data_IF_870639751765
#
_entry.id   IF_870639751765
#
_cell.length_a   1.000
_cell.length_b   1.000
_cell.length_c   1.000
_cell.angle_alpha   90.00
_cell.angle_beta   90.00
_cell.angle_gamma   90.00
#
_symmetry.space_group_name_H-M   'P 1'
#
loop_
_entity.id
_entity.type
_entity.pdbx_description
1 polymer ?
#
# COMPACT_ATOMS: atom_id res chain seq x y z
N UNK A 1 50.02 -65.56 -0.15
CA UNK A 1 49.69 -64.11 -0.06
C UNK A 1 50.91 -63.32 0.36
N UNK A 2 51.51 -62.13 -0.48
CA UNK A 2 52.77 -61.90 0.75
C UNK A 2 53.49 -61.00 -0.86
N UNK A 3 53.32 -60.33 -1.21
CA UNK A 3 53.61 -59.08 -2.00
C UNK A 3 54.92 -58.48 -1.98
N UNK A 4 55.49 -58.53 -2.65
CA UNK A 4 56.67 -57.29 -2.67
C UNK A 4 57.35 -57.12 -3.97
N UNK A 5 57.16 -56.00 -5.00
CA UNK A 5 57.95 -55.18 -5.83
C UNK A 5 57.21 -53.73 -6.45
N UNK A 6 58.11 -53.29 -7.35
CA UNK A 6 59.18 -52.44 -6.74
C UNK A 6 58.81 -50.68 -6.81
N UNK A 7 59.08 -49.90 -6.26
CA UNK A 7 59.44 -48.75 -6.28
C UNK A 7 60.52 -48.46 -7.16
N UNK A 8 59.64 -47.74 -8.94
CA UNK A 8 60.34 -46.90 -9.76
C UNK A 8 60.74 -45.52 -9.57
N UNK A 9 61.89 -44.74 -9.38
CA UNK A 9 61.86 -43.23 -9.69
C UNK A 9 61.46 -42.37 -10.56
N UNK A 10 61.13 -41.07 -11.14
CA UNK A 10 60.97 -40.90 -11.90
C UNK A 10 60.03 -39.04 -12.13
N UNK A 11 60.98 -38.04 -11.60
CA UNK A 11 60.05 -36.75 -11.11
C UNK A 11 59.53 -36.31 -12.38
N UNK A 12 58.28 -35.69 -12.39
CA UNK A 12 57.46 -34.10 -12.97
C UNK A 12 57.91 -33.42 -12.38
N UNK A 13 58.62 -31.85 -12.55
CA UNK A 13 58.96 -30.71 -12.54
C UNK A 13 58.11 -29.79 -12.47
N UNK A 14 57.37 -28.79 -11.73
CA UNK A 14 56.79 -27.51 -11.97
C UNK A 14 55.44 -27.25 -12.12
N UNK A 15 54.85 -26.27 -11.62
CA UNK A 15 53.58 -25.57 -11.78
C UNK A 15 52.84 -25.17 -11.06
N UNK A 16 53.15 -23.61 -10.63
CA UNK A 16 52.06 -22.45 -10.13
C UNK A 16 50.83 -23.09 -10.67
N UNK A 17 49.45 -22.98 -9.73
CA UNK A 17 48.05 -22.42 -10.03
C UNK A 17 47.23 -22.91 -9.48
N UNK A 18 46.47 -22.17 -8.56
CA UNK A 18 45.53 -22.15 -7.88
C UNK A 18 44.66 -22.62 -8.95
N UNK A 19 43.34 -23.19 -9.17
CA UNK A 19 41.85 -23.12 -8.65
C UNK A 19 41.00 -23.93 -8.16
N UNK A 20 41.22 -23.17 -6.91
CA UNK A 20 39.80 -23.67 -6.14
C UNK A 20 38.86 -22.80 -6.88
N UNK A 21 37.88 -23.72 -8.18
CA UNK A 21 36.59 -23.50 -8.63
C UNK A 21 36.09 -23.21 -7.29
N UNK A 22 35.68 -22.10 -7.03
CA UNK A 22 34.21 -21.39 -6.35
C UNK A 22 33.11 -22.31 -6.78
N UNK A 23 32.32 -22.84 -5.35
CA UNK A 23 30.68 -23.55 -6.19
C UNK A 23 30.58 -21.81 -6.03
N UNK A 24 29.19 -21.27 -6.68
CA UNK A 24 28.87 -20.69 -6.97
C UNK A 24 27.86 -20.53 -5.36
N UNK A 25 28.14 -19.25 -4.63
CA UNK A 25 27.98 -19.27 -3.29
C UNK A 25 26.44 -18.84 -3.54
N UNK A 26 25.63 -20.13 -3.54
CA UNK A 26 23.63 -19.67 -3.12
C UNK A 26 24.21 -18.56 -2.27
N UNK A 27 23.17 -17.57 -2.68
CA UNK A 27 22.65 -16.27 -1.71
C UNK A 27 22.18 -17.09 -0.85
N UNK A 28 22.86 -16.87 0.54
CA UNK A 28 22.51 -17.66 1.90
C UNK A 28 21.33 -17.12 1.88
N UNK A 29 19.87 -17.35 1.82
CA UNK A 29 18.95 -17.18 2.16
C UNK A 29 18.41 -16.86 3.57
N UNK A 30 17.55 -15.67 3.65
CA UNK A 30 16.95 -15.25 4.71
C UNK A 30 16.73 -16.60 5.18
N UNK A 31 16.42 -17.10 6.92
CA UNK A 31 16.09 -18.18 7.08
C UNK A 31 14.53 -17.81 6.79
N UNK A 32 13.91 -19.01 5.45
CA UNK A 32 12.58 -19.12 5.56
C UNK A 32 11.58 -19.51 6.77
N UNK A 33 10.97 -17.98 6.71
CA UNK A 33 9.75 -17.97 7.67
C UNK A 33 8.57 -19.12 7.73
N UNK A 34 8.41 -19.73 8.70
CA UNK A 34 7.85 -20.91 8.57
C UNK A 34 6.04 -20.49 8.41
N UNK A 35 5.71 -19.25 7.93
CA UNK A 35 4.34 -18.76 7.40
C UNK A 35 4.57 -17.53 6.14
N UNK A 36 3.88 -17.08 4.94
CA UNK A 36 3.95 -16.25 4.17
C UNK A 36 2.13 -15.67 4.73
N UNK A 37 2.68 -14.19 4.47
CA UNK A 37 1.28 -13.36 4.04
C UNK A 37 1.45 -12.79 3.24
N UNK A 38 0.54 -12.65 1.82
CA UNK A 38 0.10 -11.76 0.70
C UNK A 38 -0.50 -11.04 0.72
N UNK A 39 -0.58 -9.44 1.07
CA UNK A 39 -1.98 -8.64 1.08
C UNK A 39 -1.52 -8.32 -0.72
N UNK A 40 -2.97 -7.93 -0.91
CA UNK A 40 -2.91 -7.84 -2.51
C UNK A 40 -4.05 -6.87 -2.30
N UNK A 41 -3.61 -5.73 -2.30
CA UNK A 41 -4.85 -4.09 -2.80
C UNK A 41 -5.35 -4.23 -4.25
N UNK A 42 -6.87 -4.67 -4.00
CA UNK A 42 -7.51 -4.78 -5.36
C UNK A 42 -8.58 -3.47 -5.97
N UNK A 43 -8.91 -3.17 -5.14
CA UNK A 43 -9.27 -1.56 -5.28
C UNK A 43 -9.05 -0.95 -4.25
N UNK A 44 -9.17 0.55 -4.51
CA UNK A 44 -9.24 1.41 -3.61
C UNK A 44 -9.53 2.77 -4.04
N UNK A 45 -10.80 3.61 -3.80
CA UNK A 45 -11.31 4.81 -4.24
C UNK A 45 -10.88 6.30 -3.74
N UNK A 46 -9.76 6.08 -2.81
CA UNK A 46 -9.75 7.39 -1.96
C UNK A 46 -10.16 6.90 -1.04
N UNK A 47 -11.15 6.61 -0.33
CA UNK A 47 -11.58 6.40 1.06
C UNK A 47 -12.18 5.35 1.58
N UNK A 48 -12.43 4.35 0.79
CA UNK A 48 -12.85 2.67 0.44
C UNK A 48 -11.35 1.80 0.38
N UNK A 49 -11.11 1.01 0.71
CA UNK A 49 -10.28 0.00 -0.09
C UNK A 49 -11.15 -1.57 0.12
N UNK A 50 -10.63 -2.65 -0.85
CA UNK A 50 -10.55 -3.80 -0.10
C UNK A 50 -9.63 -4.48 -1.36
N UNK A 51 -9.31 -5.57 -0.41
CA UNK A 51 -7.68 -6.73 -0.03
C UNK A 51 -8.11 -8.13 -0.24
N UNK A 52 -7.57 -8.60 -0.85
CA UNK A 52 -7.33 -9.91 -0.33
C UNK A 52 -5.60 -10.29 0.14
N UNK A 53 -6.21 -11.22 1.57
CA UNK A 53 -4.98 -11.29 2.18
C UNK A 53 -4.93 -13.10 1.92
N UNK A 54 -3.69 -13.59 1.43
CA UNK A 54 -3.70 -15.22 1.57
C UNK A 54 -2.44 -15.56 2.65
N UNK A 55 -2.44 -16.39 3.44
CA UNK A 55 -2.17 -17.10 4.51
C UNK A 55 -1.41 -18.25 4.15
N UNK A 56 -0.28 -18.47 4.04
CA UNK A 56 0.33 -19.33 3.22
C UNK A 56 1.47 -20.02 4.68
N UNK A 57 0.79 -21.66 5.02
CA UNK A 57 2.03 -22.51 6.03
C UNK A 57 2.58 -22.90 5.31
N UNK A 58 4.02 -22.78 5.47
CA UNK A 58 5.49 -23.10 4.99
C UNK A 58 6.01 -23.55 5.70
N UNK A 59 5.33 -24.06 7.19
CA UNK A 59 5.74 -25.17 7.80
C UNK A 59 5.63 -26.50 8.07
N UNK A 60 6.06 -27.09 8.25
CA UNK A 60 5.71 -28.98 8.67
C UNK A 60 4.57 -29.52 9.02
N UNK A 61 4.24 -28.41 9.86
CA UNK A 61 2.73 -29.11 10.77
C UNK A 61 1.63 -28.03 10.31
N UNK A 62 0.32 -28.80 10.30
CA UNK A 62 -1.07 -27.85 10.03
C UNK A 62 -0.99 -26.49 11.82
N UNK A 63 -1.48 -25.90 10.76
CA UNK A 63 -1.84 -24.54 12.16
C UNK A 63 -3.24 -24.68 12.33
N UNK A 64 -3.82 -25.07 13.85
CA UNK A 64 -5.08 -24.82 14.05
C UNK A 64 -5.55 -24.14 14.40
N UNK A 65 -6.81 -23.17 14.23
CA UNK A 65 -7.22 -22.25 15.37
C UNK A 65 -6.60 -20.98 15.03
N UNK A 66 -5.76 -20.66 13.44
CA UNK A 66 -4.83 -19.54 13.60
C UNK A 66 -5.48 -18.31 13.64
N UNK A 67 -4.38 -17.05 14.05
CA UNK A 67 -4.89 -16.26 14.41
C UNK A 67 -3.69 -14.90 13.70
N UNK A 68 -4.39 -14.36 12.25
CA UNK A 68 -3.37 -13.62 12.05
C UNK A 68 -3.59 -11.83 12.71
N UNK A 69 -2.54 -11.45 12.94
CA UNK A 69 -2.59 -10.45 13.77
C UNK A 69 -1.37 -9.15 12.68
N UNK A 70 -2.02 -8.19 12.61
CA UNK A 70 -1.34 -6.80 11.90
C UNK A 70 -1.37 -5.64 12.31
N UNK A 71 -0.88 -4.19 11.84
CA UNK A 71 -1.04 -3.34 12.19
C UNK A 71 -1.47 -2.34 10.92
N UNK A 72 -2.17 -1.42 10.60
CA UNK A 72 -2.75 -1.00 9.57
C UNK A 72 -1.90 0.40 9.85
N UNK A 73 -1.04 1.17 8.84
CA UNK A 73 0.13 2.43 9.18
C UNK A 73 -0.50 3.52 9.24
N UNK A 74 -1.71 3.70 8.95
CA UNK A 74 -2.71 4.91 9.12
C UNK A 74 -4.05 5.01 9.62
N UNK A 75 -4.60 5.26 9.21
CA UNK A 75 -5.87 5.63 9.99
C UNK A 75 -7.28 4.66 9.41
N UNK A 76 -6.42 3.62 8.31
CA UNK A 76 -7.48 2.71 8.07
C UNK A 76 -8.76 1.85 9.24
N UNK A 77 -9.73 1.64 8.69
CA UNK A 77 -10.49 0.83 9.90
C UNK A 77 -11.50 -0.25 8.66
N UNK A 78 -11.25 -1.55 8.92
CA UNK A 78 -12.06 -2.19 8.49
C UNK A 78 -13.30 -2.13 8.90
N UNK A 79 -14.38 -2.70 7.74
CA UNK A 79 -15.53 -2.55 7.86
C UNK A 79 -16.05 -3.66 7.41
N UNK A 80 -15.76 -4.85 6.81
CA UNK A 80 -16.43 -5.87 6.45
C UNK A 80 -15.27 -6.79 5.99
N UNK A 81 -14.77 -8.42 6.27
CA UNK A 81 -14.42 -9.28 6.00
C UNK A 81 -14.81 -10.55 5.78
N UNK A 82 -14.39 -11.34 5.37
CA UNK A 82 -15.14 -12.48 4.42
C UNK A 82 -13.99 -14.12 5.14
N UNK A 83 -14.99 -14.80 5.29
CA UNK A 83 -14.31 -16.27 5.83
C UNK A 83 -13.25 -16.09 7.26
N UNK A 84 -13.29 -14.80 7.93
CA UNK A 84 -13.31 -15.02 9.06
C UNK A 84 -14.27 -13.66 10.07
N UNK A 85 -13.62 -13.78 11.40
CA UNK A 85 -13.67 -12.74 12.36
C UNK A 85 -12.87 -11.71 12.13
N UNK A 86 -13.70 -10.53 12.60
CA UNK A 86 -12.45 -9.46 13.07
C UNK A 86 -12.67 -8.78 13.99
N UNK A 87 -11.58 -8.44 14.80
CA UNK A 87 -11.48 -7.04 15.76
C UNK A 87 -10.35 -6.03 15.39
N UNK A 88 -10.56 -4.88 15.91
CA UNK A 88 -9.60 -3.78 15.55
C UNK A 88 -9.88 -2.78 16.65
N UNK A 89 -8.57 -2.74 17.17
CA UNK A 89 -8.39 -1.27 18.24
C UNK A 89 -7.27 -0.76 18.14
N UNK A 90 -7.71 0.57 17.86
CA UNK A 90 -6.91 1.52 17.32
C UNK A 90 -6.18 1.23 15.47
N UNK A 91 -5.38 0.82 15.69
CA UNK A 91 -4.54 0.33 14.17
C UNK A 91 -4.01 -0.94 14.06
N UNK A 92 -4.35 -1.98 15.33
CA UNK A 92 -3.76 -3.09 15.41
C UNK A 92 -5.02 -4.06 15.42
N UNK A 93 -5.01 -4.64 14.37
CA UNK A 93 -6.06 -5.92 13.45
C UNK A 93 -5.52 -7.29 13.84
N UNK A 94 -6.88 -7.77 14.56
CA UNK A 94 -6.46 -9.43 14.49
C UNK A 94 -7.77 -9.79 13.75
N UNK A 95 -7.33 -11.54 12.88
CA UNK A 95 -8.44 -11.91 11.88
C UNK A 95 -8.59 -13.35 12.76
N UNK A 96 -9.57 -14.09 12.62
CA UNK A 96 -9.67 -15.81 13.13
C UNK A 96 -10.96 -16.28 12.27
N UNK A 97 -10.47 -17.67 12.14
CA UNK A 97 -11.57 -17.71 11.46
C UNK A 97 -13.18 -17.85 11.74
N UNK A 98 -13.97 -18.11 11.15
CA UNK A 98 -15.31 -17.78 10.94
C UNK A 98 -15.45 -19.25 11.74
N UNK A 99 -15.09 -20.54 11.43
CA UNK A 99 -15.24 -21.69 11.98
C UNK A 99 -13.89 -22.48 11.62
N UNK A 100 -13.68 -23.86 12.35
CA UNK A 100 -12.51 -24.25 12.44
C UNK A 100 -12.24 -24.97 10.78
N UNK A 101 -11.08 -24.26 10.42
CA UNK A 101 -10.59 -23.88 8.96
C UNK A 101 -9.06 -23.96 9.71
N UNK A 102 -8.45 -25.10 9.59
CA UNK A 102 -6.75 -25.37 9.97
C UNK A 102 -6.12 -25.25 8.71
N UNK A 103 -4.88 -24.53 8.87
CA UNK A 103 -4.06 -24.75 7.29
C UNK A 103 -3.37 -25.34 7.45
N UNK A 104 -3.09 -26.35 6.59
CA UNK A 104 -1.99 -27.52 6.29
C UNK A 104 -0.97 -27.58 5.81
N UNK A 105 0.27 -28.07 6.13
CA UNK A 105 1.60 -27.91 5.81
C UNK A 105 1.77 -27.60 4.32
N UNK A 106 1.92 -26.77 3.92
CA UNK A 106 1.85 -26.30 2.36
C UNK A 106 0.98 -25.74 1.78
N UNK A 107 -0.54 -25.71 2.01
CA UNK A 107 -1.71 -25.20 2.14
C UNK A 107 -1.66 -23.95 2.27
N UNK A 108 -2.95 -23.10 1.68
CA UNK A 108 -3.09 -21.39 2.06
C UNK A 108 -4.67 -21.03 2.34
N UNK A 109 -4.49 -20.34 3.28
CA UNK A 109 -6.11 -19.32 3.58
C UNK A 109 -6.02 -18.83 3.13
N UNK A 110 -7.10 -17.94 2.36
CA UNK A 110 -7.36 -16.43 1.88
C UNK A 110 -8.56 -16.06 2.54
N UNK A 111 -8.60 -14.74 2.45
CA UNK A 111 -9.38 -13.85 3.35
C UNK A 111 -10.17 -12.67 2.41
N UNK A 112 -10.92 -12.05 1.81
CA UNK A 112 -11.51 -10.60 1.58
C UNK A 112 -12.12 -9.93 2.94
N UNK A 113 -10.78 -8.70 2.94
CA UNK A 113 -11.18 -7.06 3.70
C UNK A 113 -11.72 -6.35 3.18
N UNK A 114 -12.55 -5.52 3.56
CA UNK A 114 -13.16 -4.27 3.04
C UNK A 114 -12.76 -3.13 4.40
N UNK A 115 -12.49 -2.03 4.01
CA UNK A 115 -11.88 -0.92 5.19
C UNK A 115 -11.48 0.17 4.17
N UNK A 116 -12.31 1.22 5.36
CA UNK A 116 -12.11 2.81 4.93
C UNK A 116 -10.78 3.89 5.34
N UNK A 117 -11.01 4.77 5.02
CA UNK A 117 -9.27 5.38 5.54
C UNK A 117 -9.62 7.07 5.17
N UNK A 118 -9.04 7.94 5.97
CA UNK A 118 -9.71 9.23 5.80
C UNK A 118 -8.21 10.07 5.30
N UNK A 119 -7.20 10.28 5.55
CA UNK A 119 -6.02 11.02 5.09
C UNK A 119 -5.03 9.73 4.08
N UNK A 120 -4.86 8.73 4.23
CA UNK A 120 -3.82 8.02 3.48
C UNK A 120 -3.93 6.75 3.58
N UNK A 121 -3.97 5.71 2.60
CA UNK A 121 -3.97 3.85 2.88
C UNK A 121 -2.25 3.54 2.50
N UNK A 122 -1.56 3.42 3.28
CA UNK A 122 -0.46 2.86 3.40
C UNK A 122 -0.26 1.61 3.79
N UNK A 123 0.00 0.57 2.95
CA UNK A 123 -0.19 -0.87 3.08
C UNK A 123 0.66 -1.43 4.35
N UNK A 124 -0.03 -2.38 4.95
CA UNK A 124 0.98 -2.94 6.12
C UNK A 124 1.43 -4.11 5.39
N UNK A 125 3.34 -4.11 5.96
CA UNK A 125 4.08 -5.32 5.99
C UNK A 125 4.90 -5.91 6.74
N UNK A 126 4.16 -6.10 8.40
CA UNK A 126 4.62 -6.79 8.87
C UNK A 126 3.24 -7.65 9.68
N UNK A 127 3.29 -8.68 9.45
CA UNK A 127 2.34 -9.80 9.93
C UNK A 127 2.66 -10.60 10.75
N UNK A 128 1.63 -11.87 11.67
CA UNK A 128 2.26 -12.57 12.62
C UNK A 128 0.97 -13.19 12.44
N UNK A 129 1.29 -15.08 12.34
CA UNK A 129 0.28 -15.47 12.53
C UNK A 129 0.57 -16.58 13.88
N UNK A 130 -0.64 -16.92 14.77
CA UNK A 130 -0.26 -16.93 16.31
C UNK A 130 1.02 -16.68 17.34
N UNK A 131 1.40 -15.44 16.70
CA UNK A 131 2.74 -14.90 17.40
C UNK A 131 3.69 -14.65 16.52
N UNK A 132 3.88 -15.50 15.74
CA UNK A 132 4.79 -16.26 14.49
C UNK A 132 5.24 -14.96 13.13
N UNK A 133 6.10 -14.28 13.21
CA UNK A 133 6.34 -13.03 11.95
C UNK A 133 6.37 -13.87 10.96
N UNK A 134 5.63 -13.82 10.21
CA UNK A 134 5.31 -14.09 8.37
C UNK A 134 6.26 -13.16 7.06
N UNK A 135 6.47 -13.57 6.48
CA UNK A 135 6.91 -13.11 5.46
C UNK A 135 5.83 -12.46 4.67
N UNK A 136 6.13 -10.65 4.14
CA UNK A 136 5.07 -10.05 4.31
C UNK A 136 4.99 -9.83 2.23
N UNK A 137 4.29 -10.07 1.66
CA UNK A 137 4.35 -9.65 0.13
C UNK A 137 3.36 -9.63 -0.05
N UNK A 138 3.49 -7.78 -0.33
CA UNK A 138 2.95 -6.97 0.30
C UNK A 138 2.15 -6.22 -1.98
N UNK A 139 1.25 -6.11 -2.07
CA UNK A 139 1.36 -5.48 -4.00
C UNK A 139 -0.41 -4.66 -4.04
N UNK A 140 0.13 -3.99 -4.75
CA UNK A 140 -1.10 -2.72 -5.34
C UNK A 140 -0.42 -1.46 -4.61
N UNK A 141 -1.13 -0.63 -5.49
CA UNK A 141 -0.48 1.26 -5.37
C UNK A 141 -1.76 1.68 -4.66
N UNK A 142 -1.88 2.25 -3.93
CA UNK A 142 -3.26 2.96 -3.24
C UNK A 142 -3.05 4.41 -4.13
N UNK A 143 -4.43 4.51 -4.78
CA UNK A 143 -4.63 5.86 -5.29
C UNK A 143 -3.76 6.64 -5.15
N UNK A 144 -3.21 7.27 -6.52
CA UNK A 144 -2.56 8.51 -6.42
C UNK A 144 -3.71 9.87 -5.70
N UNK A 145 -3.03 10.04 -4.48
CA UNK A 145 -4.63 11.00 -4.02
C UNK A 145 -4.32 12.01 -5.28
N UNK A 146 -6.51 12.16 -5.78
CA UNK A 146 -6.50 13.17 -6.46
C UNK A 146 -6.14 14.72 -6.22
N UNK A 147 -5.33 15.10 -6.92
CA UNK A 147 -4.69 16.39 -6.20
C UNK A 147 -6.19 17.31 -6.25
N UNK A 148 -6.14 18.23 -5.36
CA UNK A 148 -7.58 18.99 -5.30
C UNK A 148 -8.14 19.50 -6.52
N UNK A 149 -9.50 18.88 -6.77
CA UNK A 149 -10.04 18.94 -8.30
C UNK A 149 -10.60 20.25 -8.25
N UNK A 150 -9.89 20.93 -9.09
CA UNK A 150 -9.97 22.38 -9.59
C UNK A 150 -11.23 22.17 -10.28
N UNK A 151 -12.02 22.21 -9.76
CA UNK A 151 -13.85 22.66 -10.07
C UNK A 151 -12.93 23.91 -11.85
N UNK A 152 -12.79 23.34 -12.39
CA UNK A 152 -13.21 23.82 -13.90
C UNK A 152 -14.34 24.10 -14.04
N UNK A 153 -14.89 25.02 -13.14
CA UNK A 153 -16.52 25.92 -13.57
C UNK A 153 -16.35 26.36 -14.95
N UNK A 154 -16.52 25.91 -15.88
CA UNK A 154 -17.48 25.76 -16.88
C UNK A 154 -18.51 27.06 -16.42
N UNK A 155 -18.42 28.39 -15.91
CA UNK A 155 -18.84 29.36 -15.96
C UNK A 155 -19.54 29.78 -17.76
N UNK A 156 -20.96 29.90 -17.72
CA UNK A 156 -21.61 29.89 -18.90
C UNK A 156 -20.96 31.13 -19.74
N UNK A 157 -20.62 31.26 -20.74
CA UNK A 157 -20.84 32.58 -21.48
C UNK A 157 -22.08 32.61 -22.02
N UNK A 158 -23.02 32.65 -21.69
CA UNK A 158 -24.45 32.70 -22.63
C UNK A 158 -24.26 34.24 -23.34
N UNK A 159 -24.01 34.39 -24.48
CA UNK A 159 -24.11 34.91 -25.53
C UNK A 159 -25.18 35.59 -25.59
N UNK A 160 -25.54 37.05 -25.08
CA UNK A 160 -26.59 37.71 -25.83
C UNK A 160 -26.00 38.71 -25.94
N UNK A 161 -26.32 39.01 -27.55
CA UNK A 161 -26.58 39.95 -28.57
C UNK A 161 -26.52 41.41 -28.02
N UNK A 162 -25.30 41.73 -28.02
CA UNK A 162 -25.21 43.42 -28.62
C UNK A 162 -25.64 44.52 -27.82
N UNK A 163 -25.09 45.63 -28.33
CA UNK A 163 -24.45 46.33 -29.23
C UNK A 163 -23.21 47.31 -28.93
N UNK A 164 -21.99 46.88 -29.54
CA UNK A 164 -21.10 47.84 -29.30
C UNK A 164 -21.73 49.15 -29.43
N UNK A 165 -20.57 50.18 -29.23
CA UNK A 165 -20.79 52.15 -29.19
C UNK A 165 -19.37 52.15 -30.67
N UNK A 166 -20.02 52.54 -31.22
CA UNK A 166 -19.39 54.19 -31.85
C UNK A 166 -19.93 54.92 -32.70
N UNK A 167 -20.05 56.12 -32.88
CA UNK A 167 -19.78 57.41 -33.44
C UNK A 167 -21.00 58.43 -33.09
N UNK A 168 -20.50 59.24 -32.74
CA UNK A 168 -20.52 60.76 -33.11
C UNK A 168 -22.06 61.43 -32.78
N UNK A 169 -21.70 62.84 -32.26
CA UNK A 169 -22.90 64.01 -32.66
C UNK A 169 -24.20 64.48 -31.71
N UNK A 170 -24.00 65.00 -30.88
CA UNK A 170 -24.33 66.81 -30.31
C UNK A 170 -25.42 66.74 -29.75
N UNK A 171 -25.51 67.25 -28.80
CA UNK A 171 -26.70 68.61 -28.19
C UNK A 171 -27.78 68.05 -26.93
N UNK A 172 -26.80 69.21 -26.16
CA UNK A 172 -28.04 69.62 -24.63
C UNK A 172 -28.91 68.84 -24.18
N UNK A 173 -28.54 68.46 -22.67
CA UNK A 173 -29.68 68.36 -21.69
C UNK A 173 -29.19 67.87 -20.42
N UNK A 174 -28.55 68.61 -19.04
CA UNK A 174 -28.69 69.45 -17.99
C UNK A 174 -29.43 68.03 -17.17
N UNK A 175 -28.58 67.99 -15.89
CA UNK A 175 -28.77 68.70 -14.47
C UNK A 175 -28.80 66.73 -13.78
N UNK A 176 -28.36 66.39 -12.89
CA UNK A 176 -28.01 67.73 -11.49
C UNK A 176 -28.02 66.11 -10.31
N UNK A 177 -26.89 66.13 -9.37
CA UNK A 177 -26.91 65.44 -8.16
C UNK A 177 -25.85 64.51 -8.30
N UNK A 178 -24.55 64.59 -7.69
CA UNK A 178 -24.39 64.79 -6.21
C UNK A 178 -25.04 64.14 -5.10
N UNK A 179 -24.65 63.41 -3.65
CA UNK A 179 -23.27 63.30 -3.48
C UNK A 179 -22.94 61.97 -2.77
N UNK A 180 -21.96 61.36 -2.27
CA UNK A 180 -21.28 60.51 -1.87
C UNK A 180 -20.70 62.02 -0.23
N UNK A 181 -20.90 61.32 1.18
CA UNK A 181 -20.52 61.46 2.48
C UNK A 181 -20.43 60.27 3.07
N UNK A 182 -19.78 59.75 3.52
CA UNK A 182 -18.32 60.26 3.76
C UNK A 182 -18.15 60.68 5.24
N UNK A 183 -18.38 59.84 6.60
CA UNK A 183 -18.09 60.55 7.58
C UNK A 183 -18.00 58.96 8.64
N UNK A 184 -16.70 58.46 8.62
CA UNK A 184 -15.55 58.74 9.89
C UNK A 184 -16.74 59.62 10.96
N UNK A 185 -16.93 58.62 12.43
CA UNK A 185 -16.57 59.23 13.75
C UNK A 185 -16.12 57.54 14.64
N UNK A 186 -15.26 58.20 15.34
CA UNK A 186 -14.36 57.03 16.33
C UNK A 186 -15.37 56.86 17.79
N UNK A 187 -14.58 55.75 18.94
CA UNK A 187 -14.47 55.20 19.86
C UNK A 187 -15.47 55.92 20.96
N UNK A 188 -16.25 55.23 22.01
CA UNK A 188 -15.92 54.73 23.05
C UNK A 188 -17.22 54.49 23.98
N UNK A 189 -16.99 53.30 24.98
CA UNK A 189 -17.59 52.67 25.94
C UNK A 189 -19.08 51.36 25.44
#
# INVERSE_FOLDING_TARGET
MGQRKPELFGYLRHGCGRRVGGAPEEPIGKPAKACSVTYSLRRDSGREFRADLTLTNAGGQPVEGWRLTFAFPGDQRLTDARRVDFAQSGRDVVLEPDHEQPIDAGESFSVGVTGRYQKANPLPTAFAVDGTECEALVSGAPPATPGPTARSGSGGSDDRSGPGASSDDDSSGKGKGRSGHGDDDEEDD
#
